data_IF_207947995462
#
_entry.id   IF_207947995462
#
_cell.length_a   1.000
_cell.length_b   1.000
_cell.length_c   1.000
_cell.angle_alpha   90.00
_cell.angle_beta   90.00
_cell.angle_gamma   90.00
#
_symmetry.space_group_name_H-M   'P 1'
#
loop_
_entity.id
_entity.type
_entity.pdbx_description
1 polymer ?
#
# COMPACT_ATOMS: atom_id res chain seq x y z
N UNK A 1 12.93 -4.65 -24.05
CA UNK A 1 12.21 -4.62 -22.78
C UNK A 1 12.19 -5.02 -21.95
N UNK A 2 12.96 -4.75 -20.68
CA UNK A 2 12.96 -5.72 -18.94
C UNK A 2 11.82 -5.98 -18.87
N UNK A 3 11.67 -7.38 -19.27
CA UNK A 3 10.10 -8.06 -18.31
C UNK A 3 9.99 -7.77 -16.83
N UNK A 4 9.00 -6.87 -16.48
CA UNK A 4 8.45 -6.93 -14.91
C UNK A 4 8.01 -8.77 -14.73
N UNK A 5 8.44 -9.06 -13.56
CA UNK A 5 7.83 -10.98 -14.02
C UNK A 5 6.56 -10.35 -13.62
N UNK A 6 5.66 -11.70 -13.84
CA UNK A 6 4.86 -11.48 -13.28
C UNK A 6 4.22 -11.82 -12.06
N UNK A 7 4.84 -12.88 -11.44
CA UNK A 7 4.56 -12.79 -9.94
C UNK A 7 4.59 -11.81 -8.95
N UNK A 8 5.36 -10.85 -9.34
CA UNK A 8 5.39 -9.50 -8.41
C UNK A 8 4.29 -8.62 -8.86
N UNK A 9 3.70 -9.15 -9.96
CA UNK A 9 2.41 -7.64 -10.61
C UNK A 9 1.12 -8.75 -10.30
N UNK A 10 1.51 -10.22 -9.44
CA UNK A 10 -0.05 -10.80 -8.89
C UNK A 10 -0.85 -9.59 -7.70
N UNK A 11 -1.87 -9.36 -7.92
CA UNK A 11 -2.68 -9.14 -6.95
C UNK A 11 -4.18 -9.46 -6.95
N UNK A 12 -4.74 -9.78 -5.35
CA UNK A 12 -5.83 -9.87 -5.00
C UNK A 12 -7.38 -8.58 -4.71
N UNK A 13 -7.73 -8.63 -4.82
CA UNK A 13 -8.48 -7.40 -4.37
C UNK A 13 -9.50 -8.05 -3.47
N UNK A 14 -9.76 -7.78 -2.15
CA UNK A 14 -10.68 -7.59 -0.98
C UNK A 14 -11.27 -6.85 -0.29
N UNK A 15 -12.66 -6.62 -0.51
CA UNK A 15 -13.71 -5.71 0.15
C UNK A 15 -13.78 -5.89 2.15
N UNK A 16 -13.38 -4.91 2.45
CA UNK A 16 -13.70 -5.27 3.87
C UNK A 16 -14.61 -4.10 4.15
N UNK A 17 -14.71 -4.49 5.57
CA UNK A 17 -16.16 -3.02 6.06
C UNK A 17 -14.98 -1.90 6.84
N UNK A 18 -15.52 -0.66 6.47
CA UNK A 18 -14.74 0.39 7.64
C UNK A 18 -15.07 -0.04 9.29
N UNK A 19 -14.25 0.32 9.85
CA UNK A 19 -14.93 0.39 11.45
C UNK A 19 -16.50 1.02 11.91
N UNK A 20 -17.08 0.56 12.31
CA UNK A 20 -18.27 1.38 12.83
C UNK A 20 -19.59 1.24 11.38
N UNK A 21 -19.19 0.75 10.50
CA UNK A 21 -20.33 0.43 9.40
C UNK A 21 -20.34 -0.63 9.21
N UNK A 22 -21.52 -1.89 9.67
CA UNK A 22 -21.73 -2.80 9.27
C UNK A 22 -22.38 -3.26 7.63
N UNK A 23 -23.19 -2.35 7.15
CA UNK A 23 -24.08 -2.41 6.32
C UNK A 23 -23.15 -1.99 4.39
N UNK A 24 -23.17 -2.99 3.65
CA UNK A 24 -22.49 -2.96 2.69
C UNK A 24 -23.82 -2.67 1.49
N UNK A 25 -24.62 -1.79 1.73
CA UNK A 25 -25.48 -1.53 0.71
C UNK A 25 -25.25 0.34 1.15
N UNK A 26 -24.34 0.71 2.30
CA UNK A 26 -24.56 1.89 2.06
C UNK A 26 -22.87 2.48 1.56
N UNK A 27 -23.05 2.92 0.62
CA UNK A 27 -21.53 3.36 -0.14
C UNK A 27 -20.80 4.43 0.57
N UNK A 28 -19.49 4.33 1.18
CA UNK A 28 -18.94 4.61 2.01
C UNK A 28 -19.10 3.43 3.80
N UNK A 29 -19.51 2.53 3.21
CA UNK A 29 -19.23 1.20 3.94
C UNK A 29 -18.03 0.64 4.46
N UNK A 30 -17.55 0.52 2.47
CA UNK A 30 -16.59 -0.92 2.58
C UNK A 30 -15.23 -0.16 2.09
N UNK A 31 -14.49 -0.79 2.15
CA UNK A 31 -13.12 -0.20 1.33
C UNK A 31 -12.14 -1.32 0.73
N UNK A 32 -12.20 -1.37 -0.81
CA UNK A 32 -11.44 -2.25 -1.57
C UNK A 32 -9.90 -1.95 -1.20
N UNK A 33 -9.69 -3.13 -0.48
CA UNK A 33 -8.08 -3.70 -0.42
C UNK A 33 -7.39 -3.99 -1.48
N UNK A 34 -6.29 -3.81 -1.51
CA UNK A 34 -5.60 -4.35 -2.97
C UNK A 34 -4.58 -5.25 -2.52
N UNK A 35 -3.88 -6.33 -2.40
CA UNK A 35 -3.24 -7.24 -1.63
C UNK A 35 -2.44 -7.91 -2.95
N UNK A 36 -1.24 -7.45 -2.66
CA UNK A 36 -0.45 -7.68 -3.52
C UNK A 36 0.79 -9.14 -3.53
N UNK A 37 0.93 -9.91 -3.92
CA UNK A 37 1.21 -11.77 -3.95
C UNK A 37 2.72 -10.73 -2.83
N UNK A 38 2.75 -12.25 -1.99
CA UNK A 38 4.47 -12.18 -0.80
C UNK A 38 5.41 -11.68 -1.66
N UNK A 39 5.36 -12.06 -2.63
CA UNK A 39 6.85 -11.19 -3.45
C UNK A 39 6.77 -10.28 -3.51
N UNK A 40 5.83 -10.16 -4.07
CA UNK A 40 5.72 -8.46 -4.90
C UNK A 40 5.47 -7.18 -3.45
N UNK A 41 4.76 -7.88 -2.34
CA UNK A 41 4.75 -6.81 -1.12
C UNK A 41 6.12 -6.77 -0.31
N UNK A 42 6.98 -7.95 -0.45
CA UNK A 42 8.32 -8.01 0.25
C UNK A 42 9.33 -6.80 -0.62
N UNK A 43 9.56 -6.76 -1.70
CA UNK A 43 9.71 -5.98 -2.78
C UNK A 43 9.49 -4.80 -2.95
N UNK A 44 8.08 -4.43 -2.18
CA UNK A 44 7.69 -2.86 -2.12
C UNK A 44 7.98 -2.56 -0.57
N UNK A 45 8.17 -4.00 0.00
CA UNK A 45 8.12 -2.96 1.53
C UNK A 45 9.96 -2.71 1.61
N UNK A 46 10.94 -3.12 1.24
CA UNK A 46 11.98 -2.96 0.87
C UNK A 46 12.53 -1.68 0.35
N UNK A 47 12.01 -2.00 -0.90
CA UNK A 47 12.02 -0.12 -1.76
C UNK A 47 11.34 1.20 -0.89
N UNK A 48 10.25 0.72 -0.16
CA UNK A 48 9.66 2.00 0.81
C UNK A 48 10.49 2.58 1.36
N UNK A 49 11.27 1.35 2.36
CA UNK A 49 12.00 1.59 3.53
C UNK A 49 13.11 2.74 3.05
N UNK A 50 13.75 2.19 2.01
CA UNK A 50 15.09 2.78 1.47
C UNK A 50 14.69 4.09 0.86
N UNK A 51 12.90 4.43 -0.19
CA UNK A 51 13.16 5.46 0.26
C UNK A 51 12.52 6.34 0.76
N UNK A 52 11.96 6.17 1.71
CA UNK A 52 11.69 6.89 2.88
C UNK A 52 13.00 7.26 3.78
N UNK A 53 13.83 6.60 3.88
CA UNK A 53 14.92 6.85 4.64
C UNK A 53 15.80 7.83 3.76
N UNK A 54 15.72 8.10 2.28
CA UNK A 54 16.82 9.09 1.28
C UNK A 54 15.72 10.21 1.24
N UNK A 55 14.42 10.64 1.40
CA UNK A 55 13.59 11.23 1.31
C UNK A 55 13.38 12.25 3.02
N UNK A 56 13.77 11.69 4.30
CA UNK A 56 14.47 12.31 5.12
C UNK A 56 15.61 12.59 5.64
N UNK A 57 16.56 12.18 4.74
CA UNK A 57 17.84 12.67 4.70
C UNK A 57 17.92 13.40 3.77
N UNK A 58 17.92 13.86 2.80
CA UNK A 58 16.93 14.60 1.39
C UNK A 58 16.69 16.07 2.15
N UNK A 59 15.45 15.91 3.46
CA UNK A 59 15.02 16.97 3.76
C UNK A 59 13.40 16.90 2.80
N UNK A 60 12.99 15.81 2.02
CA UNK A 60 12.08 16.13 1.47
C UNK A 60 10.69 15.64 1.66
N UNK A 61 10.47 15.59 2.94
CA UNK A 61 9.78 15.11 3.81
C UNK A 61 9.65 16.29 4.97
N UNK A 62 8.58 16.85 5.95
CA UNK A 62 8.71 17.69 6.74
C UNK A 62 9.25 17.08 8.12
N UNK A 63 9.80 17.86 8.96
CA UNK A 63 10.13 16.92 10.56
C UNK A 63 9.18 16.77 11.46
N UNK A 64 8.23 16.95 11.02
CA UNK A 64 6.80 16.56 12.32
C UNK A 64 5.60 15.82 11.20
N UNK A 65 6.65 14.76 9.73
CA UNK A 65 5.04 14.27 9.34
C UNK A 65 4.82 13.28 9.95
N UNK A 66 3.72 13.00 11.13
CA UNK A 66 3.47 11.73 11.59
C UNK A 66 2.36 11.49 10.80
N UNK A 67 2.04 10.14 10.09
CA UNK A 67 1.23 9.59 9.01
C UNK A 67 -0.29 10.26 8.82
N UNK A 68 -0.65 10.39 8.02
CA UNK A 68 -1.98 11.02 7.51
C UNK A 68 -2.88 9.53 7.84
#
# INVERSE_FOLDING_TARGET
MEEYPNVLSATNTIILRKPGKSDYQNPNAYCPIILSDGWGWGLHATLNQDLVAWCEHLGLIPDRHFGG
#
